data_IF_962633125540
#
_entry.id   IF_962633125540
#
_cell.length_a   1.000
_cell.length_b   1.000
_cell.length_c   1.000
_cell.angle_alpha   90.00
_cell.angle_beta   90.00
_cell.angle_gamma   90.00
#
_symmetry.space_group_name_H-M   'P 1'
#
loop_
_entity.id
_entity.type
_entity.pdbx_description
1 polymer ?
#
# COMPACT_ATOMS: atom_id res chain seq x y z
N UNK A 1 16.44 23.80 -2.91
CA UNK A 1 14.97 23.37 -3.35
C UNK A 1 14.36 22.57 -2.66
N UNK A 2 12.99 23.49 -2.52
CA UNK A 2 12.12 22.18 -1.63
C UNK A 2 11.78 20.86 -2.18
N UNK A 3 11.62 19.97 -1.36
CA UNK A 3 11.43 18.70 -2.16
C UNK A 3 10.14 18.36 -2.35
N UNK A 4 9.86 17.61 -3.25
CA UNK A 4 8.48 17.37 -3.64
C UNK A 4 7.08 16.88 -2.40
N UNK A 5 6.05 16.82 -2.43
CA UNK A 5 5.10 16.08 -0.91
C UNK A 5 5.47 14.75 -1.32
N UNK A 6 6.01 14.07 -2.18
CA UNK A 6 5.95 12.67 -1.93
C UNK A 6 7.27 11.97 -1.41
N UNK A 7 8.27 12.93 -1.06
CA UNK A 7 9.04 12.92 -0.37
C UNK A 7 9.28 13.19 0.80
N UNK A 8 8.48 14.66 1.40
CA UNK A 8 8.14 14.64 2.42
C UNK A 8 7.04 13.54 3.80
N UNK A 9 6.30 13.10 2.83
CA UNK A 9 5.34 12.30 3.38
C UNK A 9 6.15 10.66 3.43
N UNK A 10 7.25 10.33 2.49
CA UNK A 10 7.79 9.28 2.72
C UNK A 10 8.72 9.56 3.84
N UNK A 11 9.45 10.31 4.21
CA UNK A 11 9.97 10.68 5.04
C UNK A 11 9.50 11.02 6.46
N UNK A 12 8.12 11.04 6.62
CA UNK A 12 7.36 10.89 7.54
C UNK A 12 6.58 9.27 8.24
N UNK A 13 7.00 8.59 6.49
CA UNK A 13 6.41 6.97 7.05
C UNK A 13 7.84 6.34 7.70
N UNK A 14 9.25 6.89 7.15
CA UNK A 14 10.63 6.77 7.80
C UNK A 14 10.75 6.89 9.46
N UNK A 15 9.61 7.80 9.58
CA UNK A 15 9.54 8.00 11.62
C UNK A 15 8.83 6.44 11.83
N UNK A 16 8.27 5.63 11.38
CA UNK A 16 7.99 4.55 11.91
C UNK A 16 8.00 2.98 11.26
N UNK A 17 8.09 3.50 9.81
CA UNK A 17 9.59 1.93 9.05
C UNK A 17 10.49 2.09 8.23
N UNK A 18 11.22 1.32 7.69
CA UNK A 18 12.35 1.56 7.37
C UNK A 18 10.89 1.95 5.50
N UNK A 19 12.14 2.73 4.95
CA UNK A 19 11.33 3.05 3.90
C UNK A 19 12.47 3.14 2.57
N UNK A 20 12.27 3.18 1.49
CA UNK A 20 12.94 3.15 0.16
C UNK A 20 11.80 4.00 -0.65
N UNK A 21 12.52 5.80 -1.16
CA UNK A 21 12.00 6.32 -1.86
C UNK A 21 12.64 6.40 -2.80
N UNK A 22 12.24 6.19 -4.30
CA UNK A 22 12.67 6.46 -5.87
C UNK A 22 11.59 7.85 -6.23
N UNK A 23 12.23 8.88 -6.46
CA UNK A 23 11.65 10.05 -7.72
C UNK A 23 11.77 9.52 -9.02
N UNK A 24 12.41 9.16 -9.64
CA UNK A 24 12.92 8.46 -10.96
C UNK A 24 11.55 7.56 -10.98
N UNK A 25 11.33 6.75 -10.40
CA UNK A 25 10.24 5.50 -10.43
C UNK A 25 9.14 6.15 -9.67
N UNK A 26 9.25 6.67 -9.66
CA UNK A 26 7.85 7.56 -8.75
C UNK A 26 7.43 6.77 -7.04
N UNK A 27 8.01 5.85 -7.03
CA UNK A 27 7.71 5.09 -6.02
C UNK A 27 8.03 4.98 -4.32
N UNK A 28 7.39 4.70 -3.88
CA UNK A 28 8.01 3.87 -2.12
C UNK A 28 7.49 2.79 -1.84
N UNK A 29 8.97 2.36 -0.92
CA UNK A 29 8.43 1.01 -0.65
C UNK A 29 8.76 1.34 0.85
N UNK A 30 7.97 0.50 2.03
CA UNK A 30 8.13 -0.17 3.16
C UNK A 30 8.34 -0.95 3.24
N UNK A 31 9.92 -1.40 3.25
CA UNK A 31 10.58 -2.51 3.55
C UNK A 31 9.96 -3.89 4.53
N UNK A 32 9.75 -2.78 5.68
CA UNK A 32 8.93 -4.09 6.80
C UNK A 32 8.12 -3.82 7.41
N UNK A 33 7.00 -3.79 6.37
CA UNK A 33 5.30 -4.03 6.90
C UNK A 33 4.95 -4.56 8.32
N UNK A 34 4.27 -4.27 9.57
CA UNK A 34 3.57 -5.22 10.44
C UNK A 34 2.55 -5.27 9.36
N UNK A 35 2.42 -6.73 9.11
CA UNK A 35 0.94 -7.15 8.28
C UNK A 35 -0.17 -7.83 9.94
N UNK A 36 -1.32 -7.26 9.91
CA UNK A 36 -2.17 -7.68 10.79
C UNK A 36 -1.88 -9.04 11.23
N UNK A 37 -2.39 -9.65 12.38
CA UNK A 37 -2.80 -11.14 12.39
C UNK A 37 -3.80 -12.01 11.93
N UNK A 38 -2.85 -13.40 11.41
CA UNK A 38 -3.49 -13.75 10.56
C UNK A 38 -2.49 -13.84 9.18
N UNK A 39 -1.88 -12.55 9.19
CA UNK A 39 -1.05 -13.21 8.02
C UNK A 39 0.38 -14.06 8.09
N UNK A 40 0.93 -13.83 7.27
CA UNK A 40 2.20 -14.64 6.72
C UNK A 40 2.63 -14.81 5.82
N UNK A 41 4.15 -14.40 5.58
CA UNK A 41 5.07 -13.95 6.91
C UNK A 41 4.28 -12.57 7.46
N UNK A 42 4.74 -12.26 8.69
CA UNK A 42 4.05 -11.21 9.51
C UNK A 42 4.66 -9.78 8.90
N UNK A 43 5.76 -9.73 8.83
CA UNK A 43 6.90 -9.22 8.02
C UNK A 43 6.90 -8.84 7.29
N UNK A 44 6.49 -8.49 6.16
CA UNK A 44 6.96 -8.23 4.24
C UNK A 44 6.65 -7.06 4.07
N UNK A 45 7.47 -6.23 2.90
CA UNK A 45 7.43 -5.12 2.15
C UNK A 45 5.63 -4.27 1.44
N UNK A 46 5.48 -3.20 1.05
CA UNK A 46 4.49 -2.66 0.71
C UNK A 46 4.78 -1.81 0.06
N UNK A 47 4.29 -2.14 -1.23
CA UNK A 47 4.70 -0.63 -2.48
C UNK A 47 4.10 0.18 -2.68
N UNK A 48 4.16 1.56 -2.54
CA UNK A 48 3.62 2.42 -3.59
C UNK A 48 3.20 3.07 -4.77
N UNK A 49 2.88 2.86 -6.05
CA UNK A 49 3.65 3.63 -7.47
C UNK A 49 2.69 5.22 -6.80
N UNK A 50 3.44 5.77 -7.58
CA UNK A 50 2.61 7.19 -7.68
C UNK A 50 2.37 7.32 -9.46
N UNK A 51 0.84 7.67 -9.10
CA UNK A 51 1.05 7.70 -10.29
C UNK A 51 1.09 9.53 -10.77
N UNK A 52 1.12 9.85 -12.14
CA UNK A 52 1.87 11.21 -12.93
C UNK A 52 1.48 12.42 -12.37
N UNK A 53 0.02 11.88 -11.66
CA UNK A 53 -0.68 13.31 -11.18
C UNK A 53 -0.80 13.39 -9.52
N UNK A 54 0.17 12.12 -9.16
CA UNK A 54 0.41 12.25 -7.81
C UNK A 54 0.22 14.13 -7.04
N UNK A 55 -0.05 14.65 -6.00
CA UNK A 55 -1.10 14.10 -4.85
C UNK A 55 -2.73 13.90 -5.61
N UNK A 56 -3.34 14.22 -6.49
CA UNK A 56 -4.48 14.51 -7.33
C UNK A 56 -4.99 13.05 -7.24
N UNK A 57 -4.51 12.17 -7.35
CA UNK A 57 -4.97 10.84 -8.03
C UNK A 57 -4.07 9.84 -6.85
N UNK A 58 -4.97 8.70 -6.09
CA UNK A 58 -3.88 8.00 -5.67
C UNK A 58 -3.46 6.74 -5.90
N UNK A 59 -2.18 6.49 -5.13
CA UNK A 59 -1.27 5.51 -5.31
C UNK A 59 -2.06 3.95 -5.89
N UNK A 60 -1.04 3.39 -6.28
CA UNK A 60 -1.43 2.24 -6.78
C UNK A 60 -0.47 1.32 -5.78
N UNK A 61 -1.45 0.04 -4.75
CA UNK A 61 -0.53 -0.20 -3.86
C UNK A 61 -0.81 -1.62 -3.65
N UNK A 62 0.69 -1.89 -4.10
CA UNK A 62 1.23 -3.84 -3.46
C UNK A 62 1.49 -3.92 -2.61
N UNK A 63 1.10 -5.63 -1.93
CA UNK A 63 1.86 -6.82 -1.19
C UNK A 63 2.94 -7.36 -1.54
N UNK A 64 3.86 -7.96 -0.98
CA UNK A 64 4.23 -9.29 -1.37
C UNK A 64 3.54 -10.50 -1.60
N UNK A 65 3.86 -10.86 -3.29
CA UNK A 65 3.23 -11.85 -3.42
C UNK A 65 3.34 -13.58 -2.36
N UNK A 66 4.04 -13.93 -1.82
CA UNK A 66 4.50 -14.52 -0.91
C UNK A 66 3.46 -14.26 0.55
N UNK A 67 2.90 -12.96 0.97
CA UNK A 67 1.72 -13.22 1.76
C UNK A 67 0.44 -13.80 1.69
N UNK A 68 -0.01 -14.68 2.87
CA UNK A 68 -0.87 -15.45 2.77
C UNK A 68 -1.71 -15.03 4.34
N UNK A 69 -3.03 -15.25 4.30
CA UNK A 69 -3.95 -15.28 5.08
C UNK A 69 -4.47 -16.44 5.53
N UNK A 70 -4.09 -16.96 7.14
CA UNK A 70 -4.83 -17.74 6.88
C UNK A 70 -4.26 -19.22 6.37
N UNK A 71 -3.18 -18.97 5.76
CA UNK A 71 -3.17 -19.80 4.50
C UNK A 71 -3.73 -19.79 3.33
N UNK A 72 -4.66 -18.85 3.13
CA UNK A 72 -5.21 -18.81 1.92
C UNK A 72 -5.04 -17.54 1.22
N UNK A 73 -5.55 -17.36 -0.09
CA UNK A 73 -4.73 -15.98 -0.85
C UNK A 73 -6.49 -15.02 -0.31
N UNK A 74 -6.80 -13.89 -0.41
CA UNK A 74 -7.62 -13.39 0.18
C UNK A 74 -8.28 -12.43 -1.30
N UNK A 75 -9.94 -12.58 -1.67
CA UNK A 75 -10.07 -12.14 -2.87
C UNK A 75 -9.86 -10.80 -3.48
N UNK A 76 -9.22 -9.78 -2.80
CA UNK A 76 -8.57 -8.69 -2.82
C UNK A 76 -7.41 -8.65 -3.50
N UNK A 77 -6.63 -10.15 -3.04
CA UNK A 77 -5.24 -9.81 -3.45
C UNK A 77 -5.48 -10.49 -4.69
N UNK A 78 -4.82 -9.23 -5.73
CA UNK A 78 -5.23 -9.64 -7.44
C UNK A 78 -3.71 -10.14 -7.96
N UNK A 79 -3.47 -11.25 -7.58
CA UNK A 79 -2.52 -12.16 -8.24
C UNK A 79 -1.96 -12.04 -9.85
N UNK A 80 -2.80 -11.43 -10.03
CA UNK A 80 -2.53 -11.02 -11.96
C UNK A 80 -2.20 -10.09 -12.24
N UNK A 81 -2.63 -9.47 -11.30
CA UNK A 81 -1.81 -8.25 -11.33
C UNK A 81 -0.81 -7.38 -10.52
N UNK A 82 0.59 -7.32 -11.29
CA UNK A 82 1.44 -6.60 -10.90
C UNK A 82 2.26 -5.82 -11.35
N UNK A 83 3.10 -4.78 -10.85
CA UNK A 83 4.02 -3.27 -11.45
C UNK A 83 4.49 -4.27 -12.28
N UNK A 84 4.67 -3.48 -13.94
CA UNK A 84 5.21 -3.70 -15.27
C UNK A 84 6.55 -3.52 -14.78
N UNK A 85 7.52 -3.17 -14.00
CA UNK A 85 8.83 -4.19 -13.79
C UNK A 85 9.27 -5.23 -12.45
N UNK A 86 8.29 -5.83 -12.27
CA UNK A 86 8.27 -6.67 -11.52
C UNK A 86 8.03 -8.37 -12.88
N UNK A 87 8.92 -8.90 -13.31
CA UNK A 87 9.26 -9.70 -13.80
C UNK A 87 9.04 -10.88 -13.18
N UNK A 88 9.36 -10.43 -12.37
CA UNK A 88 9.58 -12.13 -11.04
C UNK A 88 8.32 -12.48 -10.29
N UNK A 89 7.22 -11.84 -10.33
CA UNK A 89 6.08 -11.31 -9.84
C UNK A 89 5.70 -11.87 -8.30
N UNK A 90 6.96 -10.93 -7.74
CA UNK A 90 7.01 -10.50 -6.23
C UNK A 90 5.89 -9.79 -5.59
N UNK A 91 5.30 -9.61 -6.57
CA UNK A 91 3.91 -8.07 -6.24
C UNK A 91 2.71 -8.24 -6.46
N UNK A 92 1.66 -8.49 -5.89
CA UNK A 92 0.58 -8.60 -5.97
C UNK A 92 -0.17 -7.24 -5.68
N UNK A 93 -1.19 -6.28 -6.65
CA UNK A 93 -2.12 -5.91 -6.15
C UNK A 93 -2.61 -5.63 -5.36
N UNK A 94 -3.07 -5.00 -4.27
CA UNK A 94 -3.97 -4.98 -3.38
C UNK A 94 -5.22 -3.77 -3.89
N UNK A 95 -6.42 -4.79 -3.62
CA UNK A 95 -7.44 -3.56 -4.16
C UNK A 95 -8.14 -3.25 -2.68
N UNK A 96 -7.87 -1.65 -2.24
CA UNK A 96 -8.93 -0.90 -1.40
C UNK A 96 -10.12 -0.66 -2.17
N UNK A 97 -11.67 -1.66 -1.81
CA UNK A 97 -12.56 -2.02 -2.62
C UNK A 97 -13.39 0.12 -2.01
N UNK A 98 -12.91 0.12 -1.09
CA UNK A 98 -13.80 0.98 -0.90
C UNK A 98 -13.99 2.66 -1.50
N UNK A 99 -15.32 2.27 -2.56
CA UNK A 99 -15.76 2.48 -3.29
C UNK A 99 -16.09 5.03 -2.80
N UNK A 100 -16.16 4.66 -1.01
CA UNK A 100 -16.82 5.70 -0.42
C UNK A 100 -15.62 6.49 0.37
N UNK A 101 -14.45 5.88 0.51
CA UNK A 101 -13.15 7.07 0.54
C UNK A 101 -12.27 7.43 -0.31
N UNK A 102 -13.36 8.46 -1.09
CA UNK A 102 -12.90 9.54 -2.17
C UNK A 102 -11.42 10.23 -1.50
N UNK A 103 -10.10 9.79 -2.33
CA UNK A 103 -9.01 10.22 -1.75
C UNK A 103 -9.17 12.25 -2.24
N UNK A 104 -8.71 13.06 -0.71
CA UNK A 104 -8.84 14.28 -1.07
C UNK A 104 -7.24 14.30 -1.46
N UNK A 105 -7.35 14.95 -2.33
CA UNK A 105 -5.91 15.47 -2.73
C UNK A 105 -5.10 16.37 -1.99
N UNK A 106 -5.95 17.39 -1.23
CA UNK A 106 -5.30 18.19 -0.04
C UNK A 106 -4.98 17.83 1.44
N UNK A 107 -5.56 16.84 1.70
CA UNK A 107 -5.71 16.24 3.09
C UNK A 107 -5.23 14.36 2.79
N UNK A 108 -4.96 13.67 1.87
CA UNK A 108 -4.48 12.58 2.13
C UNK A 108 -3.28 12.28 1.76
N UNK A 109 -2.86 11.52 2.40
CA UNK A 109 -0.85 11.44 2.08
C UNK A 109 -1.05 9.71 2.05
N UNK A 110 0.51 9.34 1.82
CA UNK A 110 0.99 7.85 2.01
C UNK A 110 0.62 7.75 3.48
N UNK A 111 1.29 8.28 4.58
CA UNK A 111 0.73 7.76 6.02
C UNK A 111 -0.80 7.61 6.17
N UNK A 112 -1.82 8.16 5.38
CA UNK A 112 -3.42 8.12 5.64
C UNK A 112 -3.17 6.49 4.36
N UNK A 113 -2.95 6.45 4.21
CA UNK A 113 -3.22 5.73 2.79
C UNK A 113 -2.82 4.11 3.52
N UNK A 114 -1.33 4.33 4.38
CA UNK A 114 -0.67 3.16 4.79
C UNK A 114 -1.81 2.58 6.11
N UNK A 115 -1.92 3.79 7.27
CA UNK A 115 -2.98 3.34 7.79
C UNK A 115 -4.05 2.90 7.24
N UNK A 116 -5.05 3.10 6.00
CA UNK A 116 -5.79 2.60 5.34
C UNK A 116 -5.48 0.73 5.20
N UNK A 117 -4.55 0.80 4.67
CA UNK A 117 -3.65 -0.40 4.00
C UNK A 117 -3.75 -1.62 5.33
N UNK A 118 -3.63 -0.68 6.57
CA UNK A 118 -3.43 -1.56 7.81
C UNK A 118 -4.58 -2.11 8.11
N UNK A 119 -5.68 -1.07 8.48
CA UNK A 119 -7.26 -1.49 8.56
C UNK A 119 -7.78 -2.63 7.12
N UNK A 120 -7.17 -2.49 6.13
CA UNK A 120 -8.05 -2.92 5.27
C UNK A 120 -7.36 -4.80 5.00
N UNK A 121 -6.22 -4.93 5.27
CA UNK A 121 -5.56 -6.12 5.47
C UNK A 121 -5.90 -6.37 7.01
N UNK A 122 -5.99 -6.18 7.85
CA UNK A 122 -6.75 -6.23 9.28
C UNK A 122 -8.23 -7.68 9.30
N UNK A 123 -9.11 -6.86 7.91
CA UNK A 123 -10.59 -7.27 7.65
C UNK A 123 -10.36 -7.81 6.20
N UNK A 124 -9.20 -8.86 5.60
CA UNK A 124 -9.19 -9.04 4.13
C UNK A 124 -10.37 -9.96 3.62
N UNK A 125 -11.48 -9.73 4.00
CA UNK A 125 -12.62 -10.61 3.41
C UNK A 125 -13.58 -9.09 3.12
N UNK A 126 -13.62 -8.59 3.85
CA UNK A 126 -14.83 -7.05 3.37
C UNK A 126 -14.30 -6.39 2.41
N UNK A 127 -15.81 -6.09 1.98
CA UNK A 127 -15.63 -4.93 0.74
C UNK A 127 -15.47 -3.57 1.30
N UNK A 128 -15.57 -3.26 2.90
CA UNK A 128 -15.52 -2.25 3.36
C UNK A 128 -14.50 -2.77 4.60
N UNK A 129 -13.45 -2.32 4.80
CA UNK A 129 -12.81 -2.34 5.62
C UNK A 129 -12.87 -1.42 6.86
N UNK A 130 -13.40 -0.09 6.54
CA UNK A 130 -13.62 0.87 7.29
C UNK A 130 -15.14 1.30 7.60
N UNK A 131 -15.70 0.76 7.68
CA UNK A 131 -17.48 0.56 8.12
C UNK A 131 -17.06 0.36 9.48
N UNK A 132 -17.29 1.11 10.15
CA UNK A 132 -17.45 0.36 11.78
C UNK A 132 -18.14 -0.85 12.16
N UNK A 133 -17.73 -1.74 12.54
CA UNK A 133 -18.72 -2.87 13.17
C UNK A 133 -19.66 -2.64 14.48
#
# INVERSE_FOLDING_TARGET
>A
MKRGRAYEEAEKLGDRYPVRYSESDRRVIIERFDYPEGWSPRFAPLRYDLPDTYPRDIPTVYVSGDVSYEHRNPEHLLNRIHPSDDDDGEWAKWCIRDHRVGWDAKHDSLVKLTSMMRASLASPHTDNPFEEA
#
